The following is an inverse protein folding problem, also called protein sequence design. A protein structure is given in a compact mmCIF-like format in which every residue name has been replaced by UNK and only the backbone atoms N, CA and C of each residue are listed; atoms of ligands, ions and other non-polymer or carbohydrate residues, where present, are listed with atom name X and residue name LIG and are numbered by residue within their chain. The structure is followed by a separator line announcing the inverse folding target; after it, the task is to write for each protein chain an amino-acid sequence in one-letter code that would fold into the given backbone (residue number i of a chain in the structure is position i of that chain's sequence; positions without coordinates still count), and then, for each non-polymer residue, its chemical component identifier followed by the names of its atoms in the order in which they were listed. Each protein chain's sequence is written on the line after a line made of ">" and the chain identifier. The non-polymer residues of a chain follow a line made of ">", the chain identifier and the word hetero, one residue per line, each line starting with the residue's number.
data_IF_298863721371
#
_entry.id   IF_298863721371
#
_cell.length_a   1.000
_cell.length_b   1.000
_cell.length_c   1.000
_cell.angle_alpha   90.00
_cell.angle_beta   90.00
_cell.angle_gamma   90.00
#
_symmetry.space_group_name_H-M   'P 1'
#
loop_
_entity.id
_entity.type
_entity.pdbx_description
1 polymer ?
#
# COMPACT_ATOMS: atom_id res chain seq x y z
N UNK A 1 49.56 -1.29 4.55
CA UNK A 1 48.98 -3.19 4.65
C UNK A 1 47.70 -2.89 5.43
N UNK A 2 48.28 -2.96 6.79
CA UNK A 2 47.24 -3.08 8.30
C UNK A 2 45.78 -2.28 8.21
N UNK A 3 46.33 -0.85 7.20
CA UNK A 3 45.13 0.24 7.71
C UNK A 3 44.71 0.04 6.16
N UNK A 4 44.43 -0.26 5.13
CA UNK A 4 43.89 -0.58 4.28
C UNK A 4 42.39 -1.98 4.29
N UNK A 5 43.10 -2.85 5.26
CA UNK A 5 42.51 -3.89 5.62
C UNK A 5 41.29 -3.29 6.41
N UNK A 6 41.27 -2.22 7.73
CA UNK A 6 40.41 -1.12 8.25
C UNK A 6 39.68 -0.65 7.60
N UNK A 7 39.77 -0.18 6.43
CA UNK A 7 39.12 0.59 5.39
C UNK A 7 38.21 -0.89 4.67
N UNK A 8 38.53 -1.60 4.12
CA UNK A 8 37.56 -2.80 3.51
C UNK A 8 36.33 -3.13 4.20
N UNK A 9 36.92 -3.43 5.48
CA UNK A 9 36.25 -4.06 7.07
C UNK A 9 35.31 -3.01 7.45
N UNK A 10 35.22 -1.47 7.38
CA UNK A 10 34.66 -0.50 7.25
C UNK A 10 33.51 -0.62 5.98
N UNK A 11 33.72 -0.45 4.66
CA UNK A 11 32.93 -0.30 3.92
C UNK A 11 31.57 -1.52 3.57
N UNK A 12 32.11 -2.93 4.47
CA UNK A 12 31.50 -4.08 4.46
C UNK A 12 30.30 -4.10 5.62
N UNK A 13 30.63 -2.71 6.93
CA UNK A 13 29.45 -2.17 7.56
C UNK A 13 28.27 -1.39 6.84
N UNK A 14 28.73 -0.38 5.86
CA UNK A 14 27.67 0.38 5.21
C UNK A 14 27.41 -0.38 4.03
N UNK A 15 26.98 -1.68 3.98
CA UNK A 15 26.78 -2.66 2.69
C UNK A 15 25.00 -2.73 3.61
N UNK A 16 24.25 -1.64 4.11
CA UNK A 16 22.98 -2.03 3.85
C UNK A 16 22.31 -2.08 2.68
N UNK A 17 22.01 -3.17 2.44
CA UNK A 17 21.38 -3.06 0.85
C UNK A 17 19.69 -2.41 1.22
N UNK A 18 19.31 -2.03 0.55
CA UNK A 18 17.87 -2.01 0.74
C UNK A 18 16.82 -3.34 0.89
N UNK A 19 15.66 -3.87 2.09
CA UNK A 19 15.78 -4.88 1.74
C UNK A 19 14.50 -5.36 0.31
N UNK A 20 14.32 -4.40 -0.32
CA UNK A 20 13.54 -4.63 -1.30
C UNK A 20 13.96 -3.40 -2.48
N UNK A 21 13.93 -3.84 -3.26
CA UNK A 21 14.58 -3.27 -4.92
C UNK A 21 13.47 -2.02 -5.07
N UNK A 22 12.93 -1.11 -5.22
CA UNK A 22 12.37 0.03 -6.33
C UNK A 22 11.78 -0.54 -7.42
N UNK A 23 10.74 -0.83 -7.75
CA UNK A 23 10.14 -0.85 -9.04
C UNK A 23 10.38 -0.13 -9.95
N UNK A 24 10.79 -0.71 -11.47
CA UNK A 24 10.90 0.03 -12.45
C UNK A 24 9.95 1.19 -12.37
N UNK A 25 8.61 0.46 -12.63
CA UNK A 25 6.93 1.32 -12.04
C UNK A 25 6.81 1.67 -11.29
N UNK A 26 7.05 2.57 -10.57
CA UNK A 26 6.44 2.76 -9.10
C UNK A 26 5.84 3.22 -9.32
N UNK A 27 4.01 3.16 -9.37
CA UNK A 27 3.50 4.04 -8.85
C UNK A 27 3.29 4.85 -8.30
N UNK A 28 3.32 6.60 -8.39
CA UNK A 28 3.17 7.12 -7.47
C UNK A 28 2.29 7.30 -5.86
N UNK A 29 2.69 8.12 -5.07
CA UNK A 29 1.97 7.50 -3.92
C UNK A 29 0.77 8.02 -3.73
N UNK A 30 0.29 9.08 -4.32
CA UNK A 30 -1.24 10.18 -4.72
C UNK A 30 -1.78 9.22 -5.41
N UNK A 31 -1.57 8.84 -6.57
CA UNK A 31 -1.67 7.56 -7.32
C UNK A 31 -2.72 6.04 -7.03
N UNK A 32 -1.35 6.20 -6.41
CA UNK A 32 -1.86 4.52 -5.42
C UNK A 32 -2.43 5.07 -4.30
N UNK A 33 -2.78 5.84 -3.83
CA UNK A 33 -4.10 6.52 -2.62
C UNK A 33 -5.41 6.71 -3.63
N UNK A 34 -5.54 6.80 -4.69
CA UNK A 34 -6.98 7.29 -5.81
C UNK A 34 -7.17 5.78 -5.77
N UNK A 35 -6.28 4.94 -6.34
CA UNK A 35 -6.41 3.04 -6.51
C UNK A 35 -6.83 3.03 -5.14
N UNK A 36 -6.32 3.27 -4.40
CA UNK A 36 -6.67 2.38 -2.99
C UNK A 36 -8.50 2.90 -2.70
N UNK A 37 -8.63 4.57 -2.69
CA UNK A 37 -10.34 4.77 -2.61
C UNK A 37 -11.37 4.24 -3.41
N UNK A 38 -10.72 3.99 -4.58
CA UNK A 38 -11.46 3.55 -5.58
C UNK A 38 -11.65 1.98 -5.44
N UNK A 39 -10.76 0.96 -4.67
CA UNK A 39 -10.64 -0.29 -4.74
C UNK A 39 -11.66 -0.41 -2.67
N UNK A 40 -11.82 0.52 -2.18
CA UNK A 40 -11.82 0.46 -0.64
C UNK A 40 -14.00 0.55 -1.13
N UNK A 41 -14.02 1.50 -2.12
CA UNK A 41 -15.53 1.82 -2.38
C UNK A 41 -15.93 0.91 -3.17
N UNK A 42 -15.47 0.17 -4.10
CA UNK A 42 -15.63 -1.24 -4.80
C UNK A 42 -16.11 -2.27 -3.78
N UNK A 43 -15.32 -2.48 -2.75
CA UNK A 43 -15.41 -3.59 -2.18
C UNK A 43 -16.61 -3.92 -1.13
N UNK A 44 -16.82 -2.34 -1.66
CA UNK A 44 -18.71 -2.32 -0.78
C UNK A 44 -19.87 -3.21 -1.39
N UNK A 45 -19.29 -3.05 -2.95
CA UNK A 45 -20.67 -4.34 -4.00
C UNK A 45 -21.09 -5.13 -3.27
N UNK A 46 -19.93 -5.47 -2.75
CA UNK A 46 -20.15 -7.11 -2.05
C UNK A 46 -21.67 -6.95 -0.52
N UNK A 47 -21.41 -6.00 -0.61
CA UNK A 47 -22.85 -5.66 0.77
C UNK A 47 -24.24 -5.57 -0.17
N UNK A 48 -24.26 -5.15 -1.18
CA UNK A 48 -25.46 -4.74 -2.02
C UNK A 48 -25.51 -6.12 -2.79
N UNK A 49 -24.65 -6.68 -2.73
CA UNK A 49 -24.48 -8.07 -4.18
C UNK A 49 -23.56 -8.92 -3.62
N UNK A 50 -24.62 -9.98 -2.45
CA UNK A 50 -23.52 -10.90 -2.47
C UNK A 50 -23.09 -11.86 -3.34
N UNK A 51 -22.09 -12.34 -3.02
CA UNK A 51 -21.16 -13.18 -3.99
C UNK A 51 -20.83 -12.70 -5.64
N UNK A 52 -20.86 -11.31 -5.69
CA UNK A 52 -20.00 -10.93 -6.56
C UNK A 52 -18.91 -11.04 -6.33
N UNK A 53 -18.37 -11.15 -8.26
CA UNK A 53 -16.63 -11.25 -8.41
C UNK A 53 -15.71 -9.94 -8.10
N UNK A 54 -15.44 -9.40 -7.04
CA UNK A 54 -14.63 -8.21 -7.07
C UNK A 54 -13.14 -8.15 -7.99
N UNK A 55 -13.35 -9.24 -8.73
CA UNK A 55 -12.09 -9.25 -9.54
C UNK A 55 -12.36 -8.52 -10.78
N UNK A 56 -13.61 -8.36 -10.81
CA UNK A 56 -13.86 -7.16 -12.42
C UNK A 56 -13.96 -5.98 -12.41
N UNK A 57 -14.05 -5.60 -11.09
CA UNK A 57 -14.51 -4.07 -10.26
C UNK A 57 -12.62 -3.95 -10.19
N UNK A 58 -11.91 -4.38 -9.65
CA UNK A 58 -10.35 -4.47 -9.25
C UNK A 58 -9.31 -4.09 -11.08
N UNK A 59 -9.62 -5.03 -12.05
CA UNK A 59 -9.00 -4.79 -13.18
C UNK A 59 -10.10 -3.69 -13.89
N UNK A 60 -10.85 -3.39 -13.52
CA UNK A 60 -11.57 -2.37 -14.41
C UNK A 60 -11.29 -0.70 -13.63
N UNK A 61 -10.56 -0.74 -12.64
CA UNK A 61 -10.07 0.08 -11.24
C UNK A 61 -8.92 0.53 -11.99
N UNK A 62 -8.06 -0.57 -12.01
CA UNK A 62 -6.74 -0.70 -12.36
C UNK A 62 -6.33 -0.24 -13.51
N UNK A 63 -7.38 -0.81 -14.99
CA UNK A 63 -7.64 0.05 -16.33
C UNK A 63 -7.85 1.80 -16.21
N UNK A 64 -8.84 2.28 -15.35
CA UNK A 64 -8.96 3.25 -15.47
C UNK A 64 -8.00 4.26 -14.70
N UNK A 65 -6.83 3.83 -14.15
CA UNK A 65 -5.83 4.19 -13.39
C UNK A 65 -4.71 4.76 -14.43
N UNK A 66 -4.45 3.48 -15.90
CA UNK A 66 -3.62 3.18 -16.57
C UNK A 66 -2.65 2.39 -15.53
N UNK A 67 -2.70 1.49 -15.07
CA UNK A 67 -2.17 1.07 -14.02
C UNK A 67 -1.98 -0.79 -14.33
N UNK A 68 -1.01 -1.54 -14.71
CA UNK A 68 -0.79 -2.76 -14.84
C UNK A 68 -0.87 -3.56 -13.50
N UNK A 69 -1.24 -4.56 -13.39
CA UNK A 69 -1.66 -5.45 -12.25
C UNK A 69 -0.34 -5.91 -11.37
N UNK A 70 0.77 -5.97 -12.41
CA UNK A 70 1.93 -6.20 -11.84
C UNK A 70 2.65 -5.28 -11.25
N UNK A 71 2.78 -3.82 -12.06
CA UNK A 71 3.08 -2.89 -11.30
C UNK A 71 2.48 -2.00 -10.04
N UNK A 72 0.92 -2.46 -9.89
CA UNK A 72 0.57 -2.10 -8.45
C UNK A 72 1.04 -3.57 -7.55
N UNK A 73 0.82 -4.76 -8.13
CA UNK A 73 1.70 -5.12 -6.62
C UNK A 73 2.89 -5.17 -6.34
N UNK A 74 4.34 -4.95 -7.24
CA UNK A 74 5.44 -4.25 -6.97
C UNK A 74 5.67 -3.45 -5.77
N UNK A 75 4.55 -2.06 -6.63
CA UNK A 75 4.41 -0.94 -6.04
C UNK A 75 3.97 -0.83 -4.57
N UNK A 76 2.72 -2.02 -4.27
CA UNK A 76 2.00 -2.31 -3.08
C UNK A 76 3.15 -2.92 -2.04
N UNK A 77 3.90 -3.59 -2.36
CA UNK A 77 5.20 -4.41 -1.97
C UNK A 77 6.06 -3.60 -1.28
N UNK A 78 6.43 -2.55 -2.39
CA UNK A 78 7.75 -1.75 -2.03
C UNK A 78 6.90 -0.85 -0.64
N UNK A 79 5.59 -0.27 -0.74
CA UNK A 79 4.95 0.59 0.17
C UNK A 79 5.00 -0.36 1.48
N UNK A 80 4.50 -1.30 1.75
CA UNK A 80 4.64 -1.57 2.81
C UNK A 80 5.90 -2.19 3.78
N UNK A 81 7.20 -2.73 2.74
CA UNK A 81 8.38 -2.58 2.95
C UNK A 81 8.95 -1.74 3.71
N UNK A 82 8.73 -0.35 2.87
CA UNK A 82 9.34 1.19 3.40
C UNK A 82 7.98 1.79 4.52
N UNK A 83 7.57 1.51 5.16
CA UNK A 83 6.40 1.55 5.98
C UNK A 83 5.92 3.04 5.72
N UNK A 84 5.56 3.37 4.61
CA UNK A 84 4.91 4.59 3.65
C UNK A 84 3.47 3.83 3.32
N UNK A 85 2.91 3.02 3.22
CA UNK A 85 1.49 2.14 3.18
C UNK A 85 0.54 3.50 4.03
N UNK A 86 0.54 3.63 5.62
CA UNK A 86 -0.25 4.22 6.16
C UNK A 86 -0.56 5.50 5.83
N UNK A 87 0.58 6.52 5.33
CA UNK A 87 -0.11 7.92 4.98
C UNK A 87 -0.47 7.90 3.14
N UNK A 88 -0.68 6.96 2.79
CA UNK A 88 -0.64 6.65 1.32
C UNK A 88 -2.67 6.07 1.74
N UNK A 89 -2.85 5.07 2.74
CA UNK A 89 -4.25 5.03 3.20
C UNK A 89 -4.28 6.21 4.26
N UNK A 90 -3.97 7.24 4.77
CA UNK A 90 -4.38 8.26 5.09
C UNK A 90 -4.89 8.94 4.34
N UNK A 91 -4.20 9.10 3.02
CA UNK A 91 -4.44 9.92 1.67
C UNK A 91 -5.94 9.61 0.75
N UNK A 92 -6.02 8.15 1.23
CA UNK A 92 -7.12 7.66 0.45
C UNK A 92 -8.39 7.70 1.11
N UNK A 93 -7.98 7.62 2.69
CA UNK A 93 -9.42 8.55 3.39
C UNK A 93 -9.84 9.73 3.06
N UNK A 94 -8.82 10.88 2.81
CA UNK A 94 -9.14 11.93 2.86
C UNK A 94 -10.28 12.35 0.76
N UNK A 95 -9.32 11.30 -0.13
CA UNK A 95 -10.12 11.22 -0.95
C UNK A 95 -11.54 10.80 -0.69
N UNK A 96 -11.98 10.03 0.20
CA UNK A 96 -13.32 9.49 0.39
C UNK A 96 -13.95 10.57 0.79
N UNK A 97 -13.63 10.82 1.69
CA UNK A 97 -14.41 11.95 2.26
C UNK A 97 -14.70 13.12 1.50
N UNK A 98 -13.77 13.68 0.61
CA UNK A 98 -14.02 14.64 -0.13
C UNK A 98 -15.44 13.79 -0.97
N UNK A 99 -15.36 12.94 -1.42
CA UNK A 99 -16.44 12.22 -2.16
C UNK A 99 -17.76 11.87 -1.45
N UNK A 100 -17.66 11.13 0.00
CA UNK A 100 -18.85 11.23 0.70
C UNK A 100 -18.25 11.26 2.14
N UNK A 101 -18.75 12.86 2.68
CA UNK A 101 -18.55 13.55 3.85
C UNK A 101 -19.08 12.59 4.78
N UNK A 102 -20.42 12.09 4.63
CA UNK A 102 -20.83 11.33 5.76
C UNK A 102 -20.35 10.12 6.05
N UNK A 103 -19.13 9.74 5.10
CA UNK A 103 -18.72 8.40 5.34
C UNK A 103 -17.43 8.76 6.59
N UNK A 104 -17.05 9.82 7.03
CA UNK A 104 -16.42 10.35 8.53
C UNK A 104 -16.81 9.35 9.38
N UNK A 105 -18.00 9.17 9.88
CA UNK A 105 -18.20 8.09 11.03
C UNK A 105 -17.50 7.17 11.01
N UNK A 106 -17.38 6.63 9.48
CA UNK A 106 -17.37 5.00 9.74
C UNK A 106 -15.57 5.07 9.57
N UNK A 107 -15.07 5.76 8.72
CA UNK A 107 -13.41 5.68 8.50
C UNK A 107 -12.79 5.79 10.11
N UNK A 108 -13.30 7.02 10.71
CA UNK A 108 -12.75 7.32 11.74
C UNK A 108 -12.85 6.37 13.03
N UNK A 109 -13.63 5.29 12.75
CA UNK A 109 -14.10 4.54 13.40
C UNK A 109 -14.82 4.93 14.88
N UNK A 110 -15.64 3.97 15.20
CA UNK A 110 -15.71 3.52 16.49
C UNK A 110 -14.36 2.44 17.06
N UNK A 111 -14.27 3.28 18.03
CA UNK A 111 -12.68 3.40 18.85
C UNK A 111 -12.37 1.96 18.84
N UNK A 112 -13.05 0.75 18.93
CA UNK A 112 -13.02 -0.51 18.99
C UNK A 112 -11.54 -1.31 17.58
N UNK A 113 -11.19 -0.34 16.79
CA UNK A 113 -10.34 -1.34 15.65
C UNK A 113 -8.93 -0.49 16.22
N UNK A 114 -8.40 -0.14 17.02
CA UNK A 114 -7.50 1.00 17.43
C UNK A 114 -6.81 -0.31 17.99
N UNK A 115 -7.03 -1.41 18.29
CA UNK A 115 -6.52 -2.95 18.99
C UNK A 115 -6.40 -3.89 18.17
N UNK A 116 -6.79 -3.90 16.73
CA UNK A 116 -6.36 -4.70 15.67
C UNK A 116 -5.40 -4.74 15.66
N UNK A 117 -4.11 -5.67 16.03
CA UNK A 117 -3.09 -6.06 15.62
C UNK A 117 -2.81 -6.27 14.40
N UNK A 118 -2.75 -5.70 13.56
CA UNK A 118 -2.04 -5.91 12.09
C UNK A 118 -1.59 -7.48 12.02
N UNK A 119 -1.72 -8.71 11.54
CA UNK A 119 -1.42 -9.77 11.27
C UNK A 119 0.11 -9.86 11.12
N UNK A 120 0.64 -10.41 12.00
CA UNK A 120 2.80 -10.27 11.84
C UNK A 120 2.69 -11.22 10.76
N UNK A 121 3.49 -10.63 9.41
CA UNK A 121 3.55 -11.75 8.74
C UNK A 121 4.67 -12.72 9.37
N UNK A 122 4.06 -13.87 9.63
CA UNK A 122 4.88 -15.32 9.64
C UNK A 122 5.78 -15.73 8.35
N UNK A 123 7.19 -14.99 8.99
CA UNK A 123 8.13 -15.69 8.26
C UNK A 123 8.12 -17.37 7.92
N UNK A 124 7.50 -17.86 6.97
CA UNK A 124 7.80 -19.70 6.68
C UNK A 124 9.65 -19.36 6.05
#
# INVERSE_FOLDING_TARGET
>A
MKKLIFIFVLMCLFSCSEYIDKPKNLIDKDKMSEIIADLAINDQVTYLYPGSNLESGTRFILKNHQVKTEDFVASYRYYIVKQKMTGIVEDAQKIILEKDPKSEKIIKGDTRLKDIELPKLERR
#
